data_IF_685299760351
#
_entry.id   IF_685299760351
#
_cell.length_a   1.000
_cell.length_b   1.000
_cell.length_c   1.000
_cell.angle_alpha   90.00
_cell.angle_beta   90.00
_cell.angle_gamma   90.00
#
_symmetry.space_group_name_H-M   'P 1'
#
loop_
_entity.id
_entity.type
_entity.pdbx_description
1 polymer ?
#
# COMPACT_ATOMS: atom_id res chain seq x y z
N UNK A 1 -1.81 -27.51 7.51
CA UNK A 1 -0.47 -26.89 6.60
C UNK A 1 0.75 -27.46 7.19
N UNK A 2 1.44 -28.33 6.70
CA UNK A 2 2.17 -28.64 7.90
C UNK A 2 3.70 -27.48 6.99
N UNK A 3 4.67 -27.06 8.36
CA UNK A 3 5.71 -26.87 7.91
C UNK A 3 6.86 -27.48 7.01
N UNK A 4 7.10 -27.17 5.67
CA UNK A 4 7.66 -28.65 4.80
C UNK A 4 9.18 -27.79 5.21
N UNK A 5 9.68 -29.05 5.54
CA UNK A 5 11.03 -28.80 6.26
C UNK A 5 12.23 -29.55 5.43
N UNK A 6 11.77 -30.29 4.13
CA UNK A 6 12.54 -30.55 2.88
C UNK A 6 13.16 -29.60 2.53
N UNK A 7 14.47 -29.70 2.32
CA UNK A 7 15.57 -28.40 2.05
C UNK A 7 15.96 -27.56 2.70
N UNK A 8 15.62 -28.02 4.08
CA UNK A 8 16.20 -26.57 4.89
C UNK A 8 17.61 -26.87 5.45
N UNK A 9 18.81 -26.12 5.34
CA UNK A 9 20.03 -26.16 6.19
C UNK A 9 19.53 -26.56 7.62
N UNK A 10 21.07 -27.36 8.53
CA UNK A 10 21.41 -27.50 9.99
C UNK A 10 20.56 -26.07 10.81
N UNK A 11 21.21 -24.62 10.06
CA UNK A 11 21.00 -23.31 10.70
C UNK A 11 19.40 -23.25 10.72
N UNK A 12 19.08 -23.46 9.45
CA UNK A 12 17.71 -22.80 9.63
C UNK A 12 16.53 -24.06 10.39
N UNK A 13 17.21 -25.33 10.55
CA UNK A 13 16.14 -26.12 11.56
C UNK A 13 16.68 -25.42 12.94
N UNK A 14 17.44 -25.07 12.93
CA UNK A 14 18.02 -24.99 14.63
C UNK A 14 17.07 -23.40 14.89
N UNK A 15 16.86 -22.40 13.97
CA UNK A 15 15.79 -21.95 14.72
C UNK A 15 14.78 -21.75 14.12
N UNK A 16 14.32 -22.78 13.10
CA UNK A 16 12.55 -23.09 13.80
C UNK A 16 12.34 -23.67 15.20
N UNK A 17 13.08 -24.52 15.31
CA UNK A 17 12.79 -25.29 16.52
C UNK A 17 13.09 -23.84 17.71
N UNK A 18 14.44 -23.05 17.98
CA UNK A 18 14.17 -22.09 18.78
C UNK A 18 12.95 -21.03 18.65
N UNK A 19 12.24 -21.03 17.52
CA UNK A 19 11.05 -20.06 17.50
C UNK A 19 9.97 -20.68 17.76
N UNK A 20 9.65 -22.02 17.77
CA UNK A 20 8.38 -22.80 17.77
C UNK A 20 8.36 -23.46 19.51
N UNK A 21 9.23 -23.51 20.09
CA UNK A 21 9.74 -23.32 21.57
C UNK A 21 9.38 -21.65 21.96
N UNK A 22 9.45 -20.88 21.61
CA UNK A 22 9.66 -19.57 22.08
C UNK A 22 8.36 -19.12 21.80
N UNK A 23 7.43 -19.26 20.61
CA UNK A 23 6.50 -18.48 20.62
C UNK A 23 5.11 -19.54 20.54
N UNK A 24 5.41 -21.13 20.17
CA UNK A 24 4.48 -22.30 20.07
C UNK A 24 4.41 -21.77 18.68
N UNK A 25 3.98 -23.32 18.30
CA UNK A 25 3.58 -23.83 16.53
C UNK A 25 2.32 -22.66 16.05
N UNK A 26 1.44 -22.32 16.68
CA UNK A 26 -0.09 -21.63 16.13
C UNK A 26 0.84 -20.35 15.47
N UNK A 27 1.57 -19.54 16.44
CA UNK A 27 1.70 -17.62 16.62
C UNK A 27 3.02 -18.33 15.47
N UNK A 28 4.05 -19.21 15.37
CA UNK A 28 4.92 -19.45 13.84
C UNK A 28 4.04 -19.67 12.52
N UNK A 29 3.16 -20.84 13.02
CA UNK A 29 2.32 -20.55 11.64
C UNK A 29 1.87 -19.05 10.60
N UNK A 30 1.14 -18.49 11.91
CA UNK A 30 0.62 -17.35 11.37
C UNK A 30 1.09 -16.78 10.86
N UNK A 31 2.62 -16.40 11.67
CA UNK A 31 3.78 -15.79 10.92
C UNK A 31 4.11 -15.89 9.16
N UNK A 32 3.97 -17.34 9.38
CA UNK A 32 4.54 -17.52 7.98
C UNK A 32 3.90 -17.46 7.08
N UNK A 33 2.01 -17.67 7.35
CA UNK A 33 1.49 -17.36 6.62
C UNK A 33 1.46 -15.79 6.33
N UNK A 34 1.67 -15.18 7.03
CA UNK A 34 1.62 -13.32 6.79
C UNK A 34 3.19 -12.84 5.90
N UNK A 35 3.94 -13.63 5.86
CA UNK A 35 5.11 -13.31 5.00
C UNK A 35 5.07 -13.86 3.98
N UNK A 36 4.41 -15.39 3.59
CA UNK A 36 4.08 -15.65 2.27
C UNK A 36 2.94 -14.89 1.56
N UNK A 37 1.99 -14.45 2.52
CA UNK A 37 1.31 -13.25 1.82
C UNK A 37 2.21 -12.08 0.90
N UNK A 38 2.65 -11.86 1.75
CA UNK A 38 3.51 -10.64 1.60
C UNK A 38 4.42 -10.63 0.51
N UNK A 39 5.21 -12.27 0.19
CA UNK A 39 5.75 -12.38 -1.07
C UNK A 39 5.24 -12.49 -2.12
N UNK A 40 4.33 -13.34 -2.57
CA UNK A 40 2.77 -13.30 -2.88
C UNK A 40 2.41 -11.68 -3.35
N UNK A 41 2.32 -11.00 -2.64
CA UNK A 41 1.57 -9.61 -3.26
C UNK A 41 3.22 -8.63 -3.63
N UNK A 42 4.24 -8.81 -3.18
CA UNK A 42 5.50 -8.61 -4.17
C UNK A 42 5.40 -8.73 -5.59
N UNK A 43 5.24 -10.01 -5.92
CA UNK A 43 5.58 -10.47 -7.11
C UNK A 43 4.22 -10.42 -7.84
N UNK A 44 3.26 -10.23 -7.73
CA UNK A 44 1.83 -10.03 -8.52
C UNK A 44 1.28 -8.66 -8.37
N UNK A 45 1.73 -7.48 -7.39
CA UNK A 45 1.97 -6.29 -7.41
C UNK A 45 2.01 -5.52 -8.34
N UNK A 46 0.80 -5.19 -9.54
CA UNK A 46 0.53 -4.49 -10.59
C UNK A 46 0.57 -2.99 -10.09
N UNK A 47 1.13 -2.03 -10.31
CA UNK A 47 1.00 -0.73 -10.12
C UNK A 47 0.75 -0.18 -11.51
N UNK A 48 -0.54 1.28 -11.00
CA UNK A 48 -1.16 1.73 -12.17
C UNK A 48 -2.10 2.79 -11.55
N UNK A 49 -1.86 4.03 -12.61
CA UNK A 49 -2.15 5.11 -11.69
C UNK A 49 -3.90 4.92 -12.63
N UNK A 50 -5.30 5.44 -11.68
CA UNK A 50 -6.59 5.42 -12.27
C UNK A 50 -6.59 6.21 -13.31
N UNK A 51 -6.22 7.59 -13.34
CA UNK A 51 -6.57 8.38 -14.23
C UNK A 51 -5.17 9.00 -15.48
N UNK A 52 -5.07 9.58 -16.29
CA UNK A 52 -4.44 10.31 -17.00
C UNK A 52 -3.78 11.37 -16.67
N UNK A 53 -2.31 11.31 -16.92
CA UNK A 53 -1.76 12.22 -16.71
C UNK A 53 -2.20 13.84 -17.05
N UNK A 54 -2.45 14.90 -16.14
CA UNK A 54 -2.87 16.58 -16.08
C UNK A 54 -1.27 16.85 -16.69
N UNK A 55 -1.56 17.69 -17.28
CA UNK A 55 -0.29 19.26 -17.19
C UNK A 55 0.86 19.50 -16.40
N UNK A 56 0.35 19.13 -15.36
CA UNK A 56 0.27 19.87 -13.91
C UNK A 56 1.71 19.03 -13.29
N UNK A 57 1.93 17.56 -13.87
CA UNK A 57 2.91 16.89 -13.41
C UNK A 57 3.97 17.37 -14.11
N UNK A 58 4.00 17.98 -15.27
CA UNK A 58 5.63 18.71 -15.26
C UNK A 58 5.66 19.95 -15.08
N UNK A 59 4.82 20.63 -14.69
CA UNK A 59 5.00 21.63 -14.08
C UNK A 59 4.96 22.24 -12.55
N UNK A 60 4.32 21.35 -11.65
CA UNK A 60 3.78 21.60 -10.25
C UNK A 60 4.87 21.32 -9.96
N UNK A 61 5.00 22.43 -8.33
CA UNK A 61 6.26 21.70 -7.47
C UNK A 61 5.50 20.65 -6.30
N UNK A 62 6.17 20.30 -5.69
CA UNK A 62 5.40 19.37 -4.70
C UNK A 62 4.60 19.69 -3.57
N UNK A 63 5.19 21.30 -2.77
CA UNK A 63 4.76 22.10 -2.31
C UNK A 63 3.28 22.72 -2.89
N UNK A 64 2.99 23.20 -4.08
CA UNK A 64 2.14 23.34 -4.81
C UNK A 64 0.97 22.35 -4.80
N UNK A 65 1.99 20.96 -5.41
CA UNK A 65 0.63 19.70 -5.24
C UNK A 65 -0.27 19.44 -4.47
N UNK A 66 0.74 19.80 -3.01
CA UNK A 66 0.48 19.65 -1.65
C UNK A 66 -0.85 20.00 -1.40
N UNK A 67 -0.98 21.46 -1.62
CA UNK A 67 -1.59 22.82 -1.32
C UNK A 67 -3.13 22.43 -2.00
N UNK A 68 -3.23 22.02 -3.81
CA UNK A 68 -3.80 21.60 -4.27
C UNK A 68 -4.61 20.36 -3.81
N UNK A 69 -4.01 19.73 -3.35
CA UNK A 69 -4.46 18.35 -2.76
C UNK A 69 -5.63 18.84 -1.25
N UNK A 70 -5.05 19.69 -0.15
CA UNK A 70 -5.92 20.02 0.58
C UNK A 70 -7.05 20.99 -0.03
N UNK A 71 -6.94 21.96 -1.27
CA UNK A 71 -8.38 22.60 -2.00
C UNK A 71 -9.43 21.77 -2.03
N UNK A 72 -8.29 20.12 -2.72
CA UNK A 72 -9.56 19.32 -3.34
C UNK A 72 -10.50 18.62 -1.79
N UNK A 73 -9.82 18.40 -0.85
CA UNK A 73 -10.45 17.92 0.42
C UNK A 73 -11.45 19.30 1.02
N UNK A 74 -11.17 19.89 0.88
CA UNK A 74 -12.00 21.05 0.87
C UNK A 74 -13.16 21.43 0.32
N UNK A 75 -13.09 20.94 -0.93
CA UNK A 75 -14.15 21.10 -2.19
C UNK A 75 -14.95 19.34 -1.80
N UNK A 76 -14.71 18.61 -0.95
CA UNK A 76 -15.07 17.10 -0.58
C UNK A 76 -16.03 17.54 0.17
N UNK A 77 -15.44 18.10 1.29
CA UNK A 77 -15.84 18.76 2.97
C UNK A 77 -17.32 19.82 2.08
N UNK A 78 -17.54 20.42 1.43
CA UNK A 78 -18.45 21.09 1.09
C UNK A 78 -19.69 20.71 0.44
N UNK A 79 -19.15 19.57 -0.84
CA UNK A 79 -20.05 18.77 -1.51
C UNK A 79 -20.95 17.80 -0.65
N UNK A 80 -20.68 18.03 0.91
CA UNK A 80 -21.45 16.83 1.84
C UNK A 80 -22.63 17.36 1.90
N UNK A 81 -22.47 18.89 2.11
CA UNK A 81 -23.64 19.27 2.64
C UNK A 81 -24.69 19.70 1.10
N UNK A 82 -24.18 19.43 -0.16
CA UNK A 82 -25.25 19.56 -1.75
C UNK A 82 -25.36 18.10 -1.86
N UNK A 83 -24.79 17.06 -2.07
CA UNK A 83 -25.65 15.72 -2.69
C UNK A 83 -24.69 14.89 -2.42
N UNK A 84 -24.85 13.37 -2.88
CA UNK A 84 -24.14 12.67 -3.01
C UNK A 84 -23.16 12.37 -3.72
N UNK A 85 -24.03 12.72 -5.09
CA UNK A 85 -23.16 12.60 -6.59
C UNK A 85 -21.98 13.49 -6.48
N UNK A 86 -22.40 14.89 -6.18
CA UNK A 86 -20.86 16.28 -6.42
C UNK A 86 -19.94 15.43 -5.06
N UNK A 87 -20.20 14.99 -3.95
CA UNK A 87 -19.50 14.56 -3.11
C UNK A 87 -18.38 13.41 -3.75
N UNK A 88 -19.07 12.38 -4.49
CA UNK A 88 -18.24 11.62 -4.87
C UNK A 88 -17.36 11.67 -6.24
N UNK A 89 -18.23 12.79 -6.90
CA UNK A 89 -17.46 13.58 -8.13
C UNK A 89 -16.09 14.69 -7.19
N UNK A 90 -16.06 15.04 -6.29
CA UNK A 90 -15.24 15.78 -5.55
C UNK A 90 -13.90 14.64 -5.16
N UNK A 91 -14.41 13.44 -4.55
CA UNK A 91 -13.86 12.70 -4.26
C UNK A 91 -12.62 11.82 -5.01
N UNK A 92 -13.19 12.02 -6.59
CA UNK A 92 -12.87 11.54 -7.42
C UNK A 92 -11.27 12.32 -8.02
N UNK A 93 -11.62 13.51 -7.89
CA UNK A 93 -10.98 14.57 -8.28
C UNK A 93 -9.41 14.78 -6.69
N UNK A 94 -9.77 14.68 -5.67
CA UNK A 94 -9.07 14.47 -4.38
C UNK A 94 -7.97 13.37 -4.70
N UNK A 95 -8.89 12.03 -5.76
CA UNK A 95 -7.63 10.55 -5.78
C UNK A 95 -6.78 11.08 -7.06
N UNK A 96 -7.71 11.69 -8.02
CA UNK A 96 -6.71 12.06 -9.32
C UNK A 96 -5.46 13.89 -8.80
N UNK A 97 -5.53 14.48 -7.66
CA UNK A 97 -4.34 15.35 -7.08
C UNK A 97 -3.59 14.08 -6.59
N UNK A 98 -3.85 12.94 -5.51
CA UNK A 98 -3.37 12.50 -4.99
C UNK A 98 -2.45 11.80 -5.90
N UNK A 99 -2.60 11.23 -7.22
CA UNK A 99 -1.99 9.92 -8.21
C UNK A 99 -1.26 11.42 -8.76
N UNK A 100 -1.72 12.48 -8.88
CA UNK A 100 -0.49 14.10 -9.81
C UNK A 100 0.61 14.17 -8.85
N UNK A 101 0.62 14.05 -7.54
CA UNK A 101 1.55 14.46 -6.36
C UNK A 101 2.75 12.98 -7.00
N UNK A 102 2.16 11.82 -6.29
CA UNK A 102 3.08 10.47 -7.03
C UNK A 102 3.65 10.62 -8.39
N UNK A 103 3.09 11.43 -9.29
CA UNK A 103 3.82 11.53 -10.91
C UNK A 103 4.49 12.81 -10.85
N UNK A 104 4.68 13.29 -9.93
CA UNK A 104 5.61 14.25 -9.78
C UNK A 104 6.57 13.99 -8.74
N UNK A 105 6.29 12.81 -7.78
CA UNK A 105 8.00 12.65 -7.10
C UNK A 105 8.27 11.28 -8.03
N UNK A 106 7.54 10.46 -8.64
CA UNK A 106 8.66 9.58 -9.54
C UNK A 106 9.20 10.47 -10.76
N UNK A 107 8.45 11.41 -11.09
CA UNK A 107 9.47 12.56 -12.02
C UNK A 107 10.85 13.12 -11.08
N UNK A 108 10.51 12.99 -9.90
CA UNK A 108 11.94 13.32 -9.02
C UNK A 108 12.85 12.43 -8.43
N UNK A 109 12.64 11.32 -9.18
CA UNK A 109 13.55 9.88 -9.01
C UNK A 109 12.82 9.41 -7.83
N UNK A 110 11.53 9.21 -7.32
CA UNK A 110 11.15 8.35 -6.31
C UNK A 110 10.72 7.30 -6.67
N UNK A 111 10.90 6.00 -6.48
CA UNK A 111 10.02 4.58 -6.37
C UNK A 111 8.81 4.52 -5.80
N UNK A 112 8.00 5.46 -6.69
CA UNK A 112 6.60 5.44 -6.05
C UNK A 112 5.87 3.81 -5.83
N UNK A 113 6.51 3.04 -6.58
CA UNK A 113 5.60 1.32 -6.72
C UNK A 113 6.55 0.97 -5.27
N UNK A 114 7.68 1.15 -4.79
CA UNK A 114 8.45 0.70 -3.47
C UNK A 114 7.13 1.33 -2.31
N UNK A 115 6.85 2.90 -2.45
CA UNK A 115 6.11 3.48 -0.94
C UNK A 115 4.89 3.03 -0.76
N UNK A 116 4.26 2.30 -2.01
CA UNK A 116 2.99 1.52 -2.05
C UNK A 116 2.80 0.10 -1.60
N UNK A 117 4.02 -0.61 -2.03
CA UNK A 117 4.06 -1.92 -1.32
C UNK A 117 4.78 -1.52 0.12
N UNK A 118 5.55 -0.63 0.73
CA UNK A 118 5.74 -0.71 2.10
C UNK A 118 4.14 -0.41 2.92
N UNK A 119 3.37 0.79 2.04
CA UNK A 119 2.00 0.45 3.29
C UNK A 119 0.94 -0.86 2.88
N UNK A 120 0.98 -1.23 1.29
CA UNK A 120 0.41 -2.89 1.67
C UNK A 120 1.33 -3.42 2.92
N UNK A 121 2.47 -4.01 2.61
CA UNK A 121 2.77 -4.50 3.85
C UNK A 121 2.79 -4.15 5.31
N UNK A 122 2.59 -2.98 5.53
CA UNK A 122 2.19 -2.41 6.61
C UNK A 122 0.88 -2.76 7.32
N UNK A 123 -0.06 -2.79 6.25
CA UNK A 123 -1.43 -3.33 6.63
C UNK A 123 -2.04 -4.46 6.57
N UNK A 124 -1.07 -5.43 5.74
CA UNK A 124 -0.99 -6.76 5.80
C UNK A 124 -0.57 -7.01 7.60
N UNK A 125 0.48 -7.07 7.91
CA UNK A 125 1.06 -6.99 9.15
C UNK A 125 -0.26 -6.49 10.42
N UNK A 126 -1.37 -5.65 10.12
CA UNK A 126 -2.25 -5.07 10.95
C UNK A 126 -3.38 -5.49 10.57
N UNK A 127 -3.34 -6.61 9.79
CA UNK A 127 -4.93 -7.06 9.45
C UNK A 127 -6.00 -6.07 9.20
N UNK A 128 -5.35 -5.77 8.44
CA UNK A 128 -6.59 -4.28 7.95
C UNK A 128 -6.93 -4.52 5.95
N UNK A 129 -6.69 -5.65 5.78
CA UNK A 129 -7.54 -6.73 4.92
C UNK A 129 -8.00 -7.60 4.87
N UNK A 130 -9.49 -7.45 4.33
CA UNK A 130 -10.17 -8.60 4.18
C UNK A 130 -9.31 -9.88 3.69
N UNK A 131 -10.16 -11.30 4.50
CA UNK A 131 -9.75 -12.28 3.85
C UNK A 131 -10.56 -12.53 2.28
N UNK A 132 -9.71 -13.26 1.40
CA UNK A 132 -11.09 -13.78 0.45
C UNK A 132 -11.39 -14.84 0.57
#
# INVERSE_FOLDING_TARGET
MDINIAGMTKTEKQLLNNLLQKYGANEVLECSKKVLEIERMERDYQFSYAFPAVKFVASNSVPKQLFHIVSELIEVANATQENQNRTDEEMADLLHSCETYFRIREREGVDVRHIFLKVIKKNIVRDYYLED
#
